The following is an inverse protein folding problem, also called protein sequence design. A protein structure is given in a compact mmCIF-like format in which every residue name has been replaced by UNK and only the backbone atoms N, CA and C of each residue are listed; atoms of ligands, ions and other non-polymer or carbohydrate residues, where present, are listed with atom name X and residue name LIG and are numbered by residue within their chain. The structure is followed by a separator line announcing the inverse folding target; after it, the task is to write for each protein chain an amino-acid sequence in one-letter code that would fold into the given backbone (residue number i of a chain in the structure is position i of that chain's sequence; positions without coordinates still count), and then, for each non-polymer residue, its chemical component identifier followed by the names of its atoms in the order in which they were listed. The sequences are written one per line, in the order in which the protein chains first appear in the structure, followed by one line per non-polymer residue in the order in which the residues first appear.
data_IF_848508013640
#
_entry.id   IF_848508013640
#
_cell.length_a   1.000
_cell.length_b   1.000
_cell.length_c   1.000
_cell.angle_alpha   90.00
_cell.angle_beta   90.00
_cell.angle_gamma   90.00
#
_symmetry.space_group_name_H-M   'P 1'
#
loop_
_entity.id
_entity.type
_entity.pdbx_description
1 polymer ?
#
# COMPACT_ATOMS: atom_id res chain seq x y z
N UNK A 1 -3.22 -1.44 -16.81
CA UNK A 1 -2.52 -1.90 -15.83
C UNK A 1 -3.47 -3.10 -15.26
N UNK A 2 -3.19 -4.47 -15.09
CA UNK A 2 -4.10 -5.27 -14.07
C UNK A 2 -3.76 -5.13 -12.86
N UNK A 3 -5.21 -5.13 -11.93
CA UNK A 3 -4.80 -4.86 -10.25
C UNK A 3 -5.42 -5.83 -9.53
N UNK A 4 -4.49 -6.74 -8.95
CA UNK A 4 -5.43 -7.24 -7.85
C UNK A 4 -5.21 -6.91 -6.12
N UNK A 5 -6.42 -7.12 -5.37
CA UNK A 5 -6.17 -6.90 -4.62
C UNK A 5 -6.90 -7.54 -3.34
N UNK A 6 -6.19 -8.17 -2.31
CA UNK A 6 -6.08 -8.65 -1.55
C UNK A 6 -6.71 -8.22 -0.06
N UNK A 7 -7.82 -8.28 -0.05
CA UNK A 7 -8.60 -7.21 1.32
C UNK A 7 -9.58 -6.60 1.08
N UNK A 8 -11.04 -6.48 1.35
CA UNK A 8 -12.06 -5.76 0.99
C UNK A 8 -12.24 -5.10 2.27
N UNK A 9 -11.16 -4.47 2.51
CA UNK A 9 -11.75 -3.46 3.81
C UNK A 9 -11.27 -1.66 3.73
N UNK A 10 -11.35 -1.16 4.31
CA UNK A 10 -10.87 0.51 4.20
C UNK A 10 -10.03 0.78 3.58
N UNK A 11 -9.09 -0.21 3.79
CA UNK A 11 -7.74 0.37 2.58
C UNK A 11 -8.05 0.01 1.44
N UNK A 12 -8.01 -1.17 1.69
CA UNK A 12 -8.58 -2.00 -0.31
C UNK A 12 -9.35 -1.51 -0.50
N UNK A 13 -10.70 -1.20 -0.59
CA UNK A 13 -12.17 -0.18 -0.89
C UNK A 13 -11.09 1.55 -1.63
N UNK A 14 -10.50 1.73 -1.15
CA UNK A 14 -9.15 3.08 -1.22
C UNK A 14 -8.43 3.11 -2.30
N UNK A 15 -7.65 1.70 -2.12
CA UNK A 15 -7.22 1.94 -3.18
C UNK A 15 -7.74 1.16 -4.37
N UNK A 16 -8.80 0.23 -4.28
CA UNK A 16 -9.83 0.11 -5.72
C UNK A 16 -9.69 1.40 -6.14
N UNK A 17 -10.47 2.18 -5.62
CA UNK A 17 -11.14 3.39 -5.91
C UNK A 17 -10.38 4.60 -6.57
N UNK A 18 -9.19 4.49 -5.78
CA UNK A 18 -8.29 5.90 -6.32
C UNK A 18 -7.39 5.11 -7.36
N UNK A 19 -7.27 3.97 -7.80
CA UNK A 19 -6.64 3.34 -8.98
C UNK A 19 -7.55 3.73 -10.21
N UNK A 20 -8.67 3.13 -9.96
CA UNK A 20 -9.60 3.67 -11.14
C UNK A 20 -9.85 5.35 -11.05
N UNK A 21 -10.24 5.86 -10.34
CA UNK A 21 -10.53 7.82 -10.31
C UNK A 21 -8.90 8.22 -10.88
N UNK A 22 -7.59 7.84 -10.86
CA UNK A 22 -6.25 7.82 -11.35
C UNK A 22 -6.25 7.61 -12.53
N UNK A 23 -7.00 6.80 -13.35
CA UNK A 23 -6.80 5.62 -14.36
C UNK A 23 -5.37 4.72 -14.27
N UNK A 24 -5.63 4.49 -13.09
CA UNK A 24 -4.00 3.35 -13.27
C UNK A 24 -4.29 2.46 -13.73
N UNK A 25 -5.10 1.48 -13.20
CA UNK A 25 -5.81 0.51 -13.42
C UNK A 25 -6.75 0.44 -14.73
N UNK A 26 -6.85 -0.68 -15.79
CA UNK A 26 -7.84 -1.16 -16.50
C UNK A 26 -8.96 -2.03 -16.03
N UNK A 27 -8.42 -2.69 -15.54
CA UNK A 27 -9.15 -4.19 -14.63
C UNK A 27 -8.54 -4.56 -13.31
N UNK A 28 -9.53 -4.63 -12.11
CA UNK A 28 -9.35 -4.53 -10.94
C UNK A 28 -10.32 -6.07 -10.22
N UNK A 29 -9.18 -6.87 -9.71
CA UNK A 29 -9.67 -8.41 -9.12
C UNK A 29 -9.98 -7.31 -7.25
N UNK A 30 -10.69 -7.33 -6.52
CA UNK A 30 -10.86 -7.64 -5.60
C UNK A 30 -11.05 -9.24 -4.97
N UNK A 31 -10.53 -9.70 -3.87
CA UNK A 31 -10.27 -10.74 -3.03
C UNK A 31 -10.76 -10.15 -1.38
N UNK A 32 -11.47 -10.88 -0.77
CA UNK A 32 -11.50 -10.85 0.58
C UNK A 32 -12.04 -12.43 1.15
N UNK A 33 -11.67 -12.72 2.34
CA UNK A 33 -12.30 -13.92 2.92
C UNK A 33 -13.59 -13.81 3.20
N UNK A 34 -14.16 -12.96 3.03
CA UNK A 34 -15.71 -12.53 2.99
C UNK A 34 -16.43 -12.41 1.88
N UNK A 35 -16.37 -12.98 1.07
CA UNK A 35 -17.00 -13.15 -0.27
C UNK A 35 -17.54 -12.41 -0.74
N UNK A 36 -19.03 -11.96 -0.07
CA UNK A 36 -19.99 -10.95 -0.20
C UNK A 36 -19.54 -9.71 -0.51
N UNK A 37 -18.04 -9.10 1.03
CA UNK A 37 -18.09 -8.42 1.05
C UNK A 37 -17.08 -7.43 -0.38
N UNK A 38 -16.51 -8.42 -1.10
CA UNK A 38 -15.41 -8.42 -2.82
C UNK A 38 -16.57 -7.89 -3.73
N UNK A 39 -17.46 -8.95 -3.74
CA UNK A 39 -18.83 -9.11 -4.64
C UNK A 39 -19.41 -7.37 -4.26
N UNK A 40 -19.97 -7.00 -3.36
CA UNK A 40 -20.61 -5.83 -3.17
C UNK A 40 -19.60 -4.90 -3.41
N UNK A 41 -18.34 -4.85 -2.98
CA UNK A 41 -17.62 -3.98 -3.81
C UNK A 41 -17.46 -3.34 -5.33
N UNK A 42 -17.24 -4.80 -5.81
CA UNK A 42 -17.01 -4.54 -7.40
C UNK A 42 -18.02 -3.89 -7.64
N UNK A 43 -19.17 -4.86 -7.45
CA UNK A 43 -21.00 -4.34 -8.02
C UNK A 43 -20.86 -2.74 -8.18
N UNK A 44 -20.82 -1.76 -6.83
CA UNK A 44 -20.74 -0.65 -6.48
C UNK A 44 -19.44 0.30 -7.18
N UNK A 45 -18.54 -0.53 -7.14
CA UNK A 45 -17.38 0.26 -7.93
C UNK A 45 -17.94 0.27 -9.93
N UNK A 46 -18.46 -0.98 -10.12
CA UNK A 46 -18.59 -0.73 -11.93
C UNK A 46 -20.19 0.01 -11.68
N UNK A 47 -20.64 0.11 -10.74
CA UNK A 47 -21.50 1.09 -11.23
C UNK A 47 -21.43 2.74 -11.29
N UNK A 48 -20.10 2.78 -10.93
CA UNK A 48 -19.25 4.02 -10.88
C UNK A 48 -18.49 4.08 -11.92
N UNK A 49 -18.80 3.49 -13.10
CA UNK A 49 -18.11 3.31 -14.61
C UNK A 49 -17.80 4.22 -15.21
N UNK A 50 -19.07 5.24 -15.03
CA UNK A 50 -19.30 6.23 -16.04
C UNK A 50 -18.62 7.47 -15.52
N UNK A 51 -18.14 7.60 -14.35
CA UNK A 51 -17.48 8.37 -13.99
C UNK A 51 -15.62 8.45 -13.62
N UNK A 52 -15.45 7.11 -14.02
CA UNK A 52 -13.98 7.13 -14.26
C UNK A 52 -13.30 7.93 -15.16
N UNK A 53 -11.96 8.72 -15.25
CA UNK A 53 -11.19 8.78 -16.47
C UNK A 53 -10.97 7.61 -17.46
N UNK A 54 -11.21 7.17 -17.41
CA UNK A 54 -10.77 5.74 -18.10
C UNK A 54 -11.75 4.18 -17.63
N UNK A 55 -12.22 3.73 -19.03
CA UNK A 55 -12.97 2.36 -18.66
C UNK A 55 -11.96 1.60 -17.58
N UNK A 56 -12.60 1.11 -16.30
CA UNK A 56 -12.61 -0.25 -15.49
C UNK A 56 -13.10 -1.07 -15.38
N UNK A 57 -12.76 -2.34 -15.15
CA UNK A 57 -13.80 -3.49 -14.80
C UNK A 57 -13.01 -3.71 -14.03
N UNK A 58 -14.43 -4.06 -12.83
CA UNK A 58 -14.18 -4.67 -11.44
C UNK A 58 -15.02 -5.88 -11.25
N UNK A 59 -14.24 -7.04 -10.61
CA UNK A 59 -14.38 -8.27 -10.14
C UNK A 59 -14.14 -8.14 -8.95
N UNK A 60 -15.30 -9.50 -8.35
CA UNK A 60 -14.85 -10.53 -6.86
C UNK A 60 -13.93 -11.52 -7.97
N UNK A 61 -12.74 -11.88 -6.80
CA UNK A 61 -12.19 -13.13 -7.81
C UNK A 61 -11.50 -13.78 -6.66
N UNK A 62 -10.71 -14.73 -6.82
CA UNK A 62 -9.98 -15.94 -5.92
C UNK A 62 -8.71 -15.87 -6.09
N UNK A 63 -7.86 -16.05 -5.09
CA UNK A 63 -6.51 -15.92 -5.24
C UNK A 63 -5.67 -16.16 -6.59
N UNK A 64 -6.15 -17.33 -6.62
CA UNK A 64 -6.21 -18.37 -8.17
C UNK A 64 -5.90 -17.40 -9.70
N UNK A 65 -6.93 -16.19 -9.52
CA UNK A 65 -7.53 -15.60 -10.33
C UNK A 65 -6.33 -14.22 -10.63
N UNK A 66 -5.40 -14.34 -9.57
CA UNK A 66 -4.48 -13.08 -9.63
C UNK A 66 -3.42 -13.60 -10.32
N UNK A 67 -3.03 -14.47 -11.32
CA UNK A 67 -1.73 -14.94 -12.18
C UNK A 67 -1.31 -14.11 -13.22
N UNK A 68 -2.84 -13.41 -13.53
CA UNK A 68 -2.24 -12.52 -14.58
C UNK A 68 -1.84 -10.96 -14.44
N UNK A 69 -2.20 -10.60 -12.64
CA UNK A 69 -1.98 -9.51 -12.74
C UNK A 69 -0.50 -8.60 -13.14
N UNK A 70 -0.05 -7.46 -12.82
CA UNK A 70 0.74 -6.79 -13.17
C UNK A 70 0.78 -6.41 -11.57
N UNK A 71 0.07 -5.83 -11.06
CA UNK A 71 0.62 -5.70 -9.89
C UNK A 71 -0.94 -6.51 -8.48
N UNK A 72 -0.34 -7.12 -7.31
CA UNK A 72 -1.15 -7.66 -6.42
C UNK A 72 -1.22 -6.71 -5.02
N UNK A 73 -2.08 -5.77 -4.78
CA UNK A 73 -1.78 -5.17 -3.55
C UNK A 73 -2.33 -6.26 -2.00
N UNK A 74 -1.58 -5.83 -1.24
CA UNK A 74 -1.88 -7.02 -0.04
C UNK A 74 -2.23 -6.12 1.08
N UNK A 75 -3.72 -5.79 1.46
CA UNK A 75 -4.95 -4.85 2.35
C UNK A 75 -4.77 -5.57 3.47
N UNK A 76 -4.99 -7.21 3.39
CA UNK A 76 -5.63 -8.08 3.97
C UNK A 76 -5.29 -7.70 5.41
N UNK A 77 -5.57 -7.67 6.97
CA UNK A 77 -5.68 -7.61 8.34
C UNK A 77 -6.40 -7.81 9.12
N UNK A 78 -6.15 -8.74 10.20
CA UNK A 78 -7.42 -8.84 11.09
C UNK A 78 -7.05 -7.20 11.98
N UNK A 79 -8.02 -7.25 12.87
CA UNK A 79 -8.18 -5.89 14.06
C UNK A 79 -7.27 -6.42 14.82
N UNK A 80 -6.38 -5.92 15.61
CA UNK A 80 -5.35 -6.14 16.23
C UNK A 80 -6.21 -6.79 17.50
N UNK A 81 -5.62 -7.80 18.01
CA UNK A 81 -6.23 -8.64 19.33
C UNK A 81 -5.10 -8.49 20.54
N UNK A 82 -5.72 -8.86 21.81
CA UNK A 82 -4.89 -8.41 23.17
C UNK A 82 -3.56 -9.26 22.36
N UNK A 83 -2.94 -10.39 22.35
CA UNK A 83 -2.37 -11.26 21.85
C UNK A 83 -1.62 -10.94 20.63
N UNK A 84 -0.23 -10.00 20.54
CA UNK A 84 0.15 -9.74 19.24
C UNK A 84 0.99 -10.79 18.50
N UNK A 85 1.54 -11.39 19.25
CA UNK A 85 2.72 -12.66 18.94
C UNK A 85 1.96 -13.78 18.10
N UNK A 86 1.11 -14.29 18.45
CA UNK A 86 0.46 -15.18 18.41
C UNK A 86 -0.52 -14.60 16.69
N UNK A 87 -1.22 -13.60 17.10
CA UNK A 87 -1.27 -12.91 15.69
C UNK A 87 -0.62 -12.78 15.02
N UNK A 88 0.50 -12.15 14.48
CA UNK A 88 1.59 -12.07 13.87
C UNK A 88 1.66 -13.33 13.00
N UNK A 89 2.12 -14.31 13.83
CA UNK A 89 2.40 -16.06 13.68
C UNK A 89 0.80 -16.46 12.54
N UNK A 90 0.05 -16.24 13.45
CA UNK A 90 -1.77 -16.78 12.21
C UNK A 90 -1.30 -15.54 10.76
N UNK A 91 -1.29 -14.64 10.92
CA UNK A 91 -0.72 -13.79 9.85
C UNK A 91 -0.36 -14.10 8.54
N UNK A 92 1.04 -14.62 9.38
CA UNK A 92 2.26 -15.30 8.33
C UNK A 92 1.61 -16.34 7.40
N UNK A 93 1.13 -17.07 8.20
CA UNK A 93 0.76 -18.54 7.85
C UNK A 93 -0.36 -18.62 6.74
N UNK A 94 -1.21 -17.77 6.94
CA UNK A 94 -2.66 -16.66 6.15
C UNK A 94 -1.97 -16.73 4.90
N UNK A 95 -1.34 -15.45 5.13
CA UNK A 95 -0.22 -14.99 3.80
C UNK A 95 0.51 -15.60 2.98
N UNK A 96 1.36 -16.64 3.79
CA UNK A 96 1.96 -17.25 3.15
C UNK A 96 1.21 -18.33 2.46
N UNK A 97 0.12 -18.94 2.60
CA UNK A 97 -1.07 -19.75 2.10
C UNK A 97 -1.52 -19.29 0.65
N UNK A 98 -1.78 -17.72 0.54
CA UNK A 98 -2.56 -17.13 -0.41
C UNK A 98 -1.38 -16.72 -1.80
N UNK A 99 -0.41 -16.77 -0.88
CA UNK A 99 0.77 -16.05 -1.58
C UNK A 99 1.48 -16.84 -2.71
N UNK A 100 1.51 -18.28 -2.16
CA UNK A 100 1.60 -19.88 -2.91
C UNK A 100 0.67 -19.85 -3.50
N UNK A 101 -0.71 -19.49 -3.59
CA UNK A 101 -1.48 -19.96 -4.50
C UNK A 101 -1.70 -19.10 -5.50
N UNK A 102 -1.41 -17.72 -5.28
CA UNK A 102 -1.03 -16.83 -6.13
C UNK A 102 0.04 -16.81 -7.19
N UNK A 103 1.39 -17.12 -7.09
CA UNK A 103 2.61 -17.61 -7.51
C UNK A 103 2.01 -18.70 -8.71
N UNK A 104 2.10 -19.53 -7.78
CA UNK A 104 1.27 -21.33 -8.33
C UNK A 104 0.68 -20.92 -9.98
N UNK A 105 -0.63 -19.85 -9.38
CA UNK A 105 -1.06 -19.53 -10.69
C UNK A 105 -0.46 -18.68 -11.82
N UNK A 106 0.50 -18.84 -11.61
CA UNK A 106 1.60 -18.24 -12.66
C UNK A 106 1.95 -16.50 -12.56
N UNK A 107 1.50 -15.85 -11.50
CA UNK A 107 1.71 -14.30 -11.41
C UNK A 107 3.34 -14.08 -11.32
N UNK A 108 3.95 -12.84 -12.32
CA UNK A 108 5.17 -12.61 -12.36
C UNK A 108 4.83 -11.05 -12.55
N UNK A 109 3.57 -10.49 -11.47
CA UNK A 109 4.30 -8.92 -11.64
C UNK A 109 4.81 -8.63 -10.43
N UNK A 110 4.48 -7.92 -9.55
CA UNK A 110 4.57 -7.08 -8.22
C UNK A 110 3.75 -7.01 -7.26
N UNK A 111 4.35 -7.84 -5.64
CA UNK A 111 3.64 -7.35 -4.62
C UNK A 111 3.71 -6.29 -4.21
N UNK A 112 2.50 -5.40 -3.69
CA UNK A 112 3.02 -4.74 -2.67
C UNK A 112 2.41 -5.02 -1.39
N UNK A 113 2.82 -4.51 -0.28
CA UNK A 113 2.52 -5.08 0.99
C UNK A 113 2.21 -3.41 1.94
N UNK A 114 0.79 -3.51 2.28
CA UNK A 114 0.17 -2.16 3.09
C UNK A 114 -0.42 -3.03 4.44
N UNK A 115 -0.27 -4.55 4.42
CA UNK A 115 -0.57 -4.97 5.93
C UNK A 115 0.27 -4.99 6.87
N UNK A 116 0.11 -4.45 8.08
CA UNK A 116 0.75 -4.55 9.32
C UNK A 116 0.87 -5.37 9.91
N UNK A 117 2.24 -5.70 10.27
CA UNK A 117 3.46 -5.22 10.70
C UNK A 117 3.96 -5.09 9.26
N UNK A 118 3.81 -4.06 8.46
CA UNK A 118 4.56 -4.14 6.96
C UNK A 118 6.00 -4.51 7.07
N UNK A 119 6.29 -4.34 7.91
CA UNK A 119 8.02 -4.53 7.29
C UNK A 119 8.22 -6.23 7.31
N UNK A 120 7.50 -6.88 8.36
CA UNK A 120 7.49 -8.47 8.98
C UNK A 120 6.87 -9.20 7.66
N UNK A 121 5.69 -8.45 7.35
CA UNK A 121 4.89 -9.24 6.02
C UNK A 121 5.39 -8.94 4.79
N UNK A 122 5.71 -7.65 4.80
CA UNK A 122 6.78 -7.91 3.20
C UNK A 122 7.75 -9.06 3.32
N UNK A 123 8.63 -9.22 4.54
CA UNK A 123 9.71 -10.09 4.03
C UNK A 123 9.08 -11.62 3.81
N UNK A 124 8.24 -11.50 4.40
CA UNK A 124 7.20 -12.94 4.59
C UNK A 124 6.58 -13.00 2.75
N UNK A 125 5.83 -12.31 2.91
CA UNK A 125 5.64 -12.22 1.19
C UNK A 125 7.01 -12.60 0.37
N UNK A 126 8.21 -12.05 0.55
CA UNK A 126 9.60 -11.95 -0.41
C UNK A 126 10.00 -13.40 -0.19
N UNK A 127 10.07 -14.02 0.68
CA UNK A 127 10.74 -15.18 1.40
C UNK A 127 9.51 -16.44 1.16
N UNK A 128 8.26 -16.16 0.70
CA UNK A 128 7.28 -17.13 0.29
C UNK A 128 7.11 -17.32 -1.22
N UNK A 129 6.76 -16.11 -1.61
CA UNK A 129 7.40 -15.94 -3.81
C UNK A 129 8.15 -16.40 -4.09
N UNK A 130 9.14 -16.61 -3.28
CA UNK A 130 10.69 -16.40 -4.26
C UNK A 130 10.98 -15.78 -5.13
N UNK A 131 10.63 -15.01 -4.98
CA UNK A 131 10.60 -13.33 -6.07
C UNK A 131 12.03 -12.47 -5.52
N UNK A 132 12.33 -11.48 -6.90
CA UNK A 132 13.50 -10.92 -6.51
C UNK A 132 13.02 -9.91 -6.14
N UNK A 133 13.67 -9.02 -4.62
CA UNK A 133 13.74 -8.05 -3.94
C UNK A 133 13.00 -6.89 -4.42
N UNK A 134 13.74 -6.69 -5.45
CA UNK A 134 12.32 -5.39 -6.66
C UNK A 134 11.21 -5.86 -7.21
N UNK A 135 10.53 -6.99 -6.33
CA UNK A 135 9.24 -7.40 -6.96
C UNK A 135 8.22 -7.53 -5.73
N UNK A 136 8.88 -7.06 -4.93
CA UNK A 136 8.13 -6.81 -3.19
C UNK A 136 8.74 -5.78 -2.85
N UNK A 137 7.30 -4.76 -2.56
CA UNK A 137 7.57 -3.87 -1.79
C UNK A 137 6.60 -3.64 -0.65
N UNK A 138 7.51 -3.15 0.23
CA UNK A 138 6.62 -2.97 1.29
C UNK A 138 6.37 -1.37 1.39
N UNK A 139 4.96 -0.99 2.11
CA UNK A 139 4.67 0.36 1.93
C UNK A 139 5.64 1.52 2.97
N UNK A 140 5.97 0.91 3.80
CA UNK A 140 6.73 0.80 5.00
C UNK A 140 6.50 2.42 5.78
N UNK A 141 7.70 3.07 5.64
CA UNK A 141 7.48 4.56 6.37
C UNK A 141 6.86 5.74 5.19
N UNK A 142 6.50 5.37 4.01
CA UNK A 142 5.86 6.16 3.00
C UNK A 142 5.12 7.10 3.55
N UNK A 143 4.02 6.46 4.28
CA UNK A 143 3.04 7.42 5.06
C UNK A 143 3.44 8.21 6.31
N UNK A 144 4.34 7.86 6.42
CA UNK A 144 4.81 8.46 7.66
C UNK A 144 5.41 10.12 7.19
N UNK A 145 6.87 9.67 6.12
CA UNK A 145 6.96 10.58 5.55
C UNK A 145 6.42 11.43 4.64
N UNK A 146 4.66 11.26 4.35
CA UNK A 146 3.65 11.84 3.67
C UNK A 146 2.96 12.96 5.18
N UNK A 147 3.36 12.41 6.13
CA UNK A 147 2.86 12.99 7.52
C UNK A 147 3.64 14.02 8.23
N UNK A 148 4.61 13.71 8.30
CA UNK A 148 6.10 14.84 8.20
C UNK A 148 6.16 15.80 7.27
N UNK A 149 5.94 15.55 5.88
CA UNK A 149 5.49 16.96 4.97
C UNK A 149 4.44 17.69 5.44
N UNK A 150 3.22 17.09 5.50
CA UNK A 150 2.24 17.97 5.55
C UNK A 150 2.56 18.24 7.34
N UNK A 151 3.00 18.40 8.13
CA UNK A 151 2.92 18.94 9.65
C UNK A 151 4.25 20.29 9.13
N UNK A 152 5.07 19.84 8.73
CA UNK A 152 6.30 20.98 8.35
C UNK A 152 5.96 21.77 7.32
N UNK A 153 4.88 21.36 6.21
CA UNK A 153 4.54 22.40 5.71
C UNK A 153 3.48 23.39 6.29
N UNK A 154 2.34 22.83 6.90
CA UNK A 154 1.42 23.36 7.74
C UNK A 154 2.53 24.47 8.75
N UNK A 155 3.41 23.94 9.49
CA UNK A 155 3.85 24.88 10.35
C UNK A 155 4.59 26.15 9.44
N UNK A 156 5.50 26.20 8.42
CA UNK A 156 5.91 26.88 7.47
C UNK A 156 4.48 27.96 6.95
N UNK A 157 3.59 27.50 6.87
CA UNK A 157 2.47 28.19 5.82
C UNK A 157 2.93 28.05 4.28
N UNK A 158 3.41 27.12 4.32
CA UNK A 158 3.51 26.77 2.43
C UNK A 158 2.98 25.22 2.17
N UNK A 159 2.95 25.32 0.81
CA UNK A 159 2.57 23.86 0.19
C UNK A 159 3.30 22.71 0.94
N UNK A 160 2.82 21.35 1.26
CA UNK A 160 3.28 20.45 1.19
C UNK A 160 4.44 19.88 0.47
N UNK A 161 3.93 20.35 -0.96
CA UNK A 161 4.88 19.62 -2.23
C UNK A 161 5.96 20.68 -2.46
N UNK A 162 6.40 21.58 -1.63
CA UNK A 162 7.22 22.41 -1.55
C UNK A 162 8.44 21.72 -0.36
N UNK A 163 8.21 20.45 0.80
CA UNK A 163 9.01 19.91 1.48
C UNK A 163 8.91 18.78 1.00
N UNK A 164 10.68 18.28 1.27
CA UNK A 164 10.97 16.80 0.79
C UNK A 164 11.60 16.44 2.14
N UNK A 165 10.72 15.39 2.91
CA UNK A 165 11.19 14.73 4.04
C UNK A 165 10.98 13.23 4.11
N UNK A 166 11.96 12.79 4.47
CA UNK A 166 11.78 11.16 4.51
C UNK A 166 11.86 10.29 5.63
N UNK A 167 11.09 9.74 6.29
CA UNK A 167 11.24 8.59 7.38
C UNK A 167 11.79 8.06 6.92
N UNK A 168 13.11 7.05 7.95
CA UNK A 168 13.38 5.94 7.57
C UNK A 168 13.37 4.79 8.68
N UNK A 169 13.89 3.49 8.47
CA UNK A 169 13.45 2.93 9.36
C UNK A 169 12.47 1.61 9.26
N UNK A 170 12.23 0.52 10.73
CA UNK A 170 11.00 0.38 10.04
C UNK A 170 9.27 1.19 10.53
N UNK A 171 8.88 1.14 9.78
CA UNK A 171 7.34 1.27 10.05
C UNK A 171 6.65 1.51 11.72
N UNK A 172 7.12 1.93 12.92
CA UNK A 172 6.95 2.08 13.64
C UNK A 172 7.54 2.78 14.92
N UNK A 173 8.04 2.46 16.08
CA UNK A 173 8.82 3.22 17.09
C UNK A 173 10.77 3.65 16.96
N UNK A 174 10.87 2.17 16.03
CA UNK A 174 12.71 2.72 15.47
C UNK A 174 12.89 3.85 14.17
N UNK A 175 11.73 4.51 13.86
CA UNK A 175 11.96 5.11 12.74
C UNK A 175 12.56 6.12 12.94
N UNK A 176 13.39 7.07 11.84
CA UNK A 176 13.78 8.05 12.20
C UNK A 176 13.53 9.08 11.20
N UNK A 177 14.09 10.42 11.46
CA UNK A 177 14.53 11.09 10.12
C UNK A 177 15.56 12.00 10.43
N UNK A 178 16.41 11.53 8.74
CA UNK A 178 17.71 12.13 8.31
C UNK A 178 17.46 13.91 8.09
N UNK A 179 16.82 14.25 9.36
CA UNK A 179 16.95 15.86 9.06
C UNK A 179 18.30 16.69 8.10
N UNK A 180 19.39 16.19 8.27
CA UNK A 180 20.31 16.83 6.88
C UNK A 180 19.95 16.93 5.73
N UNK A 181 18.99 15.40 5.49
CA UNK A 181 18.36 15.57 4.09
C UNK A 181 16.59 16.05 3.96
N UNK A 182 16.50 16.82 5.33
CA UNK A 182 15.31 17.65 4.51
C UNK A 182 15.47 18.57 3.47
N UNK A 183 14.72 18.86 2.99
CA UNK A 183 14.60 20.01 2.05
C UNK A 183 13.31 21.21 2.08
N UNK A 184 13.06 22.13 1.76
CA UNK A 184 12.29 23.37 1.92
C UNK A 184 12.21 23.88 0.44
N UNK A 185 11.64 24.25 -0.49
CA UNK A 185 11.92 24.69 -1.89
C UNK A 185 12.95 24.35 -2.55
N UNK A 186 13.57 23.42 -2.76
CA UNK A 186 15.15 22.61 -2.96
C UNK A 186 16.34 23.52 -2.13
N UNK A 187 16.32 23.96 -0.90
CA UNK A 187 16.94 24.15 -0.42
C UNK A 187 17.18 23.44 1.11
N UNK A 188 18.34 23.20 1.86
CA UNK A 188 18.37 22.53 2.89
C UNK A 188 17.56 23.01 3.65
N UNK A 189 17.42 22.76 5.09
CA UNK A 189 16.86 23.44 6.44
C UNK A 189 17.69 24.02 7.03
N UNK A 190 18.78 24.08 7.29
CA UNK A 190 19.59 25.31 7.52
C UNK A 190 19.67 26.27 6.63
N UNK A 191 19.88 25.96 5.34
CA UNK A 191 19.49 27.15 4.50
C UNK A 191 18.58 27.64 4.63
N UNK A 192 17.64 27.03 4.79
CA UNK A 192 15.89 27.89 4.55
C UNK A 192 15.67 28.55 6.18
N UNK A 193 16.45 28.21 7.30
CA UNK A 193 16.84 28.93 8.47
C UNK A 193 17.09 30.34 8.81
N UNK A 194 18.22 30.15 7.82
CA UNK A 194 18.80 31.32 7.90
C UNK A 194 18.19 32.36 7.01
N UNK A 195 17.40 32.27 5.99
CA UNK A 195 17.04 32.88 4.68
C UNK A 195 15.73 33.45 5.65
N UNK A 196 14.97 32.49 6.50
CA UNK A 196 13.80 32.55 7.30
C UNK A 196 13.56 32.64 8.96
N UNK A 197 14.49 34.13 9.46
CA UNK A 197 14.65 33.95 10.38
C UNK A 197 12.98 34.09 11.09
N UNK A 198 12.71 33.29 12.10
CA UNK A 198 12.11 34.34 12.98
C UNK A 198 12.37 34.66 14.05
#
# INVERSE_FOLDING_TARGET
MKLGIIGAGAVGEIVAYTSAMRGIASDIIINDVIKEKAISQAIDLNDGRLFYPKDVKFRAGEYEDMGDRDVVVICSGKIPEEDRLNELELNKKEIASYVRKIVDAGFKGIFVVVTNPVDIITYEVYKVSGFDDSRVIGSGTFLDSARLQVVIANKLGISPKSVNATVLGEHGESQFVPWSQVMIDSMTLDKYKETHPE
#
